data_IF_901459300400
#
_entry.id   IF_901459300400
#
_cell.length_a   1.000
_cell.length_b   1.000
_cell.length_c   1.000
_cell.angle_alpha   90.00
_cell.angle_beta   90.00
_cell.angle_gamma   90.00
#
_symmetry.space_group_name_H-M   'P 1'
#
loop_
_entity.id
_entity.type
_entity.pdbx_description
1 polymer ?
#
# COMPACT_ATOMS: atom_id res chain seq x y z
N UNK A 1 57.52 21.64 -19.42
CA UNK A 1 56.17 22.39 -18.38
C UNK A 1 54.41 21.89 -19.13
N UNK A 2 54.98 22.03 -20.90
CA UNK A 2 53.25 22.26 -21.31
C UNK A 2 52.01 21.33 -21.21
N UNK A 3 52.71 20.12 -20.58
CA UNK A 3 52.03 18.90 -21.13
C UNK A 3 50.77 18.88 -19.51
N UNK A 4 51.71 19.44 -18.14
CA UNK A 4 50.98 19.38 -17.23
C UNK A 4 49.03 19.55 -16.89
N UNK A 5 49.39 20.86 -17.43
CA UNK A 5 47.84 21.69 -17.80
C UNK A 5 46.31 20.65 -18.52
N UNK A 6 46.87 20.37 -19.74
CA UNK A 6 45.73 19.71 -20.45
C UNK A 6 45.41 18.74 -19.82
N UNK A 7 46.64 17.59 -18.81
CA UNK A 7 46.15 16.48 -18.11
C UNK A 7 45.59 16.83 -16.47
N UNK A 8 45.95 17.86 -15.81
CA UNK A 8 45.06 18.70 -14.87
C UNK A 8 43.76 18.61 -15.44
N UNK A 9 43.20 19.37 -16.56
CA UNK A 9 42.06 19.44 -17.13
C UNK A 9 41.25 17.87 -17.22
N UNK A 10 41.93 17.64 -17.89
CA UNK A 10 41.54 15.78 -18.20
C UNK A 10 41.15 15.21 -16.85
N UNK A 11 42.33 15.25 -16.28
CA UNK A 11 41.65 14.33 -14.51
C UNK A 11 40.67 14.70 -13.81
N UNK A 12 40.36 16.42 -14.35
CA UNK A 12 39.24 17.42 -13.19
C UNK A 12 38.07 16.54 -14.18
N UNK A 13 38.45 16.57 -15.24
CA UNK A 13 36.48 16.63 -16.13
C UNK A 13 36.30 15.05 -15.78
N UNK A 14 37.06 13.80 -15.62
CA UNK A 14 37.15 12.69 -15.27
C UNK A 14 36.59 12.58 -13.82
N UNK A 15 37.22 13.58 -13.33
CA UNK A 15 36.39 13.29 -11.50
C UNK A 15 35.08 14.08 -11.48
N UNK A 16 34.81 14.83 -12.11
CA UNK A 16 33.33 15.30 -12.49
C UNK A 16 32.51 14.43 -12.82
N UNK A 17 32.99 14.18 -13.84
CA UNK A 17 32.20 13.17 -14.67
C UNK A 17 31.58 12.19 -13.78
N UNK A 18 32.68 11.43 -12.72
CA UNK A 18 32.41 9.96 -11.63
C UNK A 18 31.62 10.50 -10.74
N UNK A 19 31.93 11.47 -10.57
CA UNK A 19 30.86 12.81 -9.38
C UNK A 19 29.73 12.66 -9.19
N UNK A 20 29.09 12.93 -10.96
CA UNK A 20 27.89 13.31 -11.00
C UNK A 20 27.20 11.98 -11.29
N UNK A 21 28.21 11.33 -11.79
CA UNK A 21 27.49 9.64 -12.19
C UNK A 21 27.15 8.82 -11.24
N UNK A 22 28.24 9.07 -9.92
CA UNK A 22 28.06 8.79 -8.63
C UNK A 22 26.70 9.28 -8.02
N UNK A 23 26.25 10.37 -7.77
CA UNK A 23 25.43 11.16 -7.48
C UNK A 23 24.28 10.86 -8.17
N UNK A 24 23.87 10.52 -9.71
CA UNK A 24 22.42 10.24 -9.90
C UNK A 24 22.39 8.97 -9.73
N UNK A 25 23.43 7.75 -9.82
CA UNK A 25 23.01 6.81 -9.32
C UNK A 25 23.07 6.45 -7.75
N UNK A 26 22.88 7.15 -6.46
CA UNK A 26 22.51 7.80 -5.06
C UNK A 26 21.34 8.28 -4.88
N UNK A 27 21.52 9.46 -5.87
CA UNK A 27 19.41 9.93 -6.16
C UNK A 27 18.62 8.95 -6.28
N UNK A 28 18.84 7.92 -7.27
CA UNK A 28 18.16 7.32 -7.53
C UNK A 28 17.62 5.76 -6.72
N UNK A 29 18.59 5.53 -6.34
CA UNK A 29 18.45 4.32 -5.27
C UNK A 29 17.72 4.66 -4.20
N UNK A 30 17.63 6.14 -3.67
CA UNK A 30 17.25 6.79 -2.46
C UNK A 30 15.56 6.35 -2.97
N UNK A 31 15.61 7.46 -4.15
CA UNK A 31 14.13 7.60 -4.56
C UNK A 31 13.34 6.06 -4.53
N UNK A 32 13.93 4.78 -5.10
CA UNK A 32 13.68 3.71 -4.92
C UNK A 32 13.52 2.78 -3.48
N UNK A 33 14.04 2.98 -2.33
CA UNK A 33 14.01 3.23 -1.31
C UNK A 33 12.97 3.88 -0.46
N UNK A 34 12.80 5.29 -0.38
CA UNK A 34 11.33 5.91 -0.21
C UNK A 34 10.61 5.11 -0.81
N UNK A 35 9.88 4.66 -2.13
CA UNK A 35 8.78 4.21 -2.99
C UNK A 35 8.13 2.53 -2.03
N UNK A 36 9.66 2.20 -2.18
CA UNK A 36 9.10 0.98 -1.55
C UNK A 36 8.85 0.97 0.12
N UNK A 37 9.29 1.81 0.74
CA UNK A 37 8.80 2.36 2.13
C UNK A 37 7.52 2.43 2.08
N UNK A 38 7.20 3.69 1.23
CA UNK A 38 5.64 4.08 1.35
C UNK A 38 4.80 3.08 1.05
N UNK A 39 5.08 2.06 -0.25
CA UNK A 39 4.22 1.03 -0.83
C UNK A 39 4.25 -0.02 0.61
N UNK A 40 5.24 -0.11 1.42
CA UNK A 40 5.26 -0.83 2.61
C UNK A 40 4.45 -0.45 3.76
N UNK A 41 4.51 0.82 4.21
CA UNK A 41 3.80 1.67 4.89
C UNK A 41 2.31 1.12 4.88
N UNK A 42 1.66 1.48 3.43
CA UNK A 42 0.25 1.72 2.73
C UNK A 42 0.01 0.06 2.42
N UNK A 43 0.44 -0.77 2.09
CA UNK A 43 0.49 -2.56 2.49
C UNK A 43 -0.27 -2.58 4.62
N UNK A 44 0.52 -2.36 5.00
CA UNK A 44 0.74 -1.82 6.71
C UNK A 44 -0.80 -1.54 7.06
N UNK A 45 -0.76 -0.72 6.38
CA UNK A 45 -2.24 0.56 6.85
C UNK A 45 -3.41 -0.37 6.05
N UNK A 46 -3.50 -1.03 4.88
CA UNK A 46 -4.58 -1.50 4.13
C UNK A 46 -4.83 -2.85 5.76
N UNK A 47 -3.75 -3.61 5.35
CA UNK A 47 -3.85 -5.00 6.86
C UNK A 47 -4.46 -4.73 7.87
N UNK A 48 -4.70 -3.27 8.83
CA UNK A 48 -5.25 -2.81 9.53
C UNK A 48 -6.06 -2.44 9.53
N UNK A 49 -6.45 -1.70 8.38
CA UNK A 49 -7.86 -1.98 7.72
C UNK A 49 -8.89 -2.92 7.82
N UNK A 50 -8.46 -3.63 7.35
CA UNK A 50 -9.00 -4.80 7.11
C UNK A 50 -9.07 -5.80 8.15
N UNK A 51 -8.47 -5.62 9.30
CA UNK A 51 -8.72 -6.90 10.26
C UNK A 51 -9.31 -5.45 11.31
N UNK A 52 -9.56 -4.12 11.51
CA UNK A 52 -10.63 -3.37 11.82
C UNK A 52 -11.54 -3.92 11.43
N UNK A 53 -12.03 -3.52 10.21
CA UNK A 53 -13.25 -4.34 9.47
C UNK A 53 -14.08 -5.57 10.12
N UNK A 54 -13.21 -6.75 9.97
CA UNK A 54 -13.29 -8.09 10.28
C UNK A 54 -13.84 -8.07 11.75
N UNK A 55 -13.05 -7.55 12.35
CA UNK A 55 -13.41 -7.29 14.31
C UNK A 55 -14.56 -6.59 14.18
N UNK A 56 -14.96 -5.34 13.71
CA UNK A 56 -15.67 -5.21 13.63
C UNK A 56 -16.74 -5.54 13.22
N UNK A 57 -16.81 -6.31 12.20
CA UNK A 57 -17.79 -7.40 11.81
C UNK A 57 -18.63 -8.28 13.05
N UNK A 58 -16.92 -9.09 13.80
CA UNK A 58 -17.54 -10.15 14.67
C UNK A 58 -18.18 -9.78 15.48
N UNK A 59 -17.84 -8.80 15.83
CA UNK A 59 -18.19 -8.20 16.92
C UNK A 59 -20.09 -8.27 17.24
N UNK A 60 -20.28 -7.65 16.02
CA UNK A 60 -21.95 -7.21 15.43
C UNK A 60 -22.11 -8.13 15.31
N UNK A 61 -21.67 -9.64 14.56
CA UNK A 61 -22.23 -10.43 14.66
C UNK A 61 -22.92 -11.75 15.77
N UNK A 62 -21.79 -11.21 16.11
CA UNK A 62 -22.13 -11.97 18.06
C UNK A 62 -22.88 -11.43 18.86
N UNK A 63 -23.03 -9.72 18.70
CA UNK A 63 -23.96 -9.18 19.79
C UNK A 63 -24.69 -8.47 19.65
N UNK A 64 -25.19 -8.42 18.29
CA UNK A 64 -26.44 -7.44 17.57
C UNK A 64 -26.02 -6.12 17.77
N UNK A 65 -24.95 -5.47 18.91
CA UNK A 65 -24.74 -4.47 19.23
C UNK A 65 -24.43 -3.63 17.85
N UNK A 66 -24.92 -2.37 17.48
CA UNK A 66 -24.67 -1.25 16.04
C UNK A 66 -23.15 -0.75 16.57
N UNK A 67 -22.79 -0.67 17.24
CA UNK A 67 -21.75 -0.21 18.27
C UNK A 67 -20.25 -0.68 17.56
N UNK A 68 -20.43 -1.90 17.37
CA UNK A 68 -19.00 -3.09 16.77
C UNK A 68 -19.14 -2.68 15.44
N UNK A 69 -20.03 -1.65 14.41
CA UNK A 69 -20.09 -1.89 13.34
C UNK A 69 -18.83 -0.30 12.83
N UNK A 70 -18.79 0.38 13.74
CA UNK A 70 -18.17 1.91 13.85
C UNK A 70 -16.90 1.57 13.01
N UNK A 71 -16.07 0.96 13.47
CA UNK A 71 -15.17 0.27 13.21
C UNK A 71 -15.07 -0.34 11.59
N UNK A 72 -15.65 -1.13 11.30
CA UNK A 72 -16.53 -1.35 9.78
C UNK A 72 -16.79 -0.16 8.95
N UNK A 73 -17.56 0.46 9.37
CA UNK A 73 -17.79 1.82 8.70
C UNK A 73 -16.68 2.64 8.17
N UNK A 74 -15.86 2.53 9.38
CA UNK A 74 -14.50 3.56 9.19
C UNK A 74 -13.68 2.59 8.12
N UNK A 75 -13.28 1.49 8.59
CA UNK A 75 -12.72 0.51 7.42
C UNK A 75 -13.11 0.79 6.07
N UNK A 76 -14.24 0.90 5.82
CA UNK A 76 -14.77 0.62 4.33
C UNK A 76 -14.46 2.31 3.94
N UNK A 77 -14.98 2.92 4.60
CA UNK A 77 -15.11 4.68 3.86
C UNK A 77 -12.96 4.64 3.50
N UNK A 78 -11.78 4.33 4.36
CA UNK A 78 -10.44 4.36 3.78
C UNK A 78 -9.79 3.38 3.00
N UNK A 79 -10.73 2.56 2.90
CA UNK A 79 -10.07 1.04 2.28
C UNK A 79 -10.05 1.20 0.80
N UNK A 80 -11.04 2.27 0.03
CA UNK A 80 -11.08 2.96 -1.54
C UNK A 80 -9.61 3.82 -1.09
N UNK A 81 -9.88 4.83 -0.58
CA UNK A 81 -8.52 5.97 -0.25
C UNK A 81 -7.07 4.81 -0.23
N UNK A 82 -7.10 4.23 0.57
CA UNK A 82 -6.26 3.72 0.51
C UNK A 82 -5.40 2.89 -0.53
N UNK A 83 -6.03 2.00 -0.99
CA UNK A 83 -6.20 1.08 -2.71
C UNK A 83 -5.52 2.00 -3.38
N UNK A 84 -6.61 3.21 -3.66
CA UNK A 84 -5.78 4.64 -4.43
C UNK A 84 -4.89 4.92 -4.45
N UNK A 85 -3.94 4.83 -3.33
CA UNK A 85 -3.13 5.86 -3.41
C UNK A 85 -2.23 4.88 -3.71
N UNK A 86 -2.12 3.30 -3.41
CA UNK A 86 -0.94 2.32 -3.39
C UNK A 86 -0.97 2.24 -5.00
N UNK A 87 -1.79 2.12 -5.77
CA UNK A 87 -1.94 2.18 -7.19
C UNK A 87 -1.45 3.03 -7.60
N UNK A 88 -1.32 4.44 -7.71
CA UNK A 88 -0.95 5.82 -7.48
C UNK A 88 0.70 5.64 -7.52
N UNK A 89 1.06 5.18 -6.41
CA UNK A 89 2.96 4.69 -6.29
C UNK A 89 3.48 4.01 -7.08
N UNK A 90 2.63 2.55 -7.08
CA UNK A 90 3.12 1.34 -8.31
C UNK A 90 2.77 1.77 -9.66
N UNK A 91 1.89 2.96 -10.07
CA UNK A 91 1.87 2.92 -11.63
C UNK A 91 3.07 2.49 -12.31
N UNK A 92 4.55 3.35 -11.32
CA UNK A 92 5.28 3.31 -12.78
C UNK A 92 6.11 1.73 -12.63
N UNK A 93 5.39 1.22 -11.75
CA UNK A 93 6.02 -0.88 -11.40
C UNK A 93 5.17 -1.37 -11.46
N UNK A 94 5.21 -2.13 -13.48
CA UNK A 94 3.89 -2.59 -13.56
C UNK A 94 4.01 -4.27 -13.01
N UNK A 95 5.16 -5.06 -12.35
CA UNK A 95 4.89 -6.14 -11.62
C UNK A 95 4.45 -5.59 -10.42
N UNK A 96 5.07 -5.23 -9.54
CA UNK A 96 4.31 -4.82 -8.67
C UNK A 96 3.08 -4.67 -8.63
N UNK A 97 2.60 -3.40 -9.25
CA UNK A 97 1.15 -3.18 -9.95
C UNK A 97 0.31 -4.55 -10.02
N UNK A 98 1.11 -5.84 -10.56
CA UNK A 98 0.41 -6.45 -11.33
C UNK A 98 -0.15 -7.03 -9.88
N UNK A 99 1.03 -7.50 -9.19
CA UNK A 99 0.63 -8.34 -7.17
C UNK A 99 -0.05 -7.39 -6.72
N UNK A 100 -0.04 -6.27 -6.72
CA UNK A 100 -1.17 -5.31 -5.76
C UNK A 100 -2.40 -5.19 -6.13
N UNK A 101 -2.60 -5.58 -7.73
CA UNK A 101 -4.38 -6.06 -8.20
C UNK A 101 -4.82 -7.03 -8.02
N UNK A 102 -3.64 -8.09 -7.83
CA UNK A 102 -4.44 -9.68 -7.16
C UNK A 102 -4.86 -9.27 -5.97
N UNK A 103 -3.98 -8.56 -4.91
CA UNK A 103 -4.13 -8.24 -3.43
C UNK A 103 -5.69 -7.53 -3.74
N UNK A 104 -5.50 -6.18 -4.27
CA UNK A 104 -6.83 -5.94 -4.01
C UNK A 104 -7.99 -6.24 -4.46
N UNK A 105 -8.39 -7.39 -5.34
CA UNK A 105 -9.15 -7.98 -5.62
C UNK A 105 -9.87 -9.18 -4.53
N UNK A 106 -8.43 -9.74 -3.74
CA UNK A 106 -8.82 -10.29 -2.70
C UNK A 106 -9.63 -9.68 -1.10
N UNK A 107 -9.14 -8.49 -1.22
CA UNK A 107 -9.20 -7.18 -0.32
C UNK A 107 -11.09 -6.89 -0.55
N UNK A 108 -11.20 -6.62 -1.88
CA UNK A 108 -12.72 -6.24 -2.30
C UNK A 108 -13.56 -7.17 -2.16
N UNK A 109 -13.26 -8.52 -2.01
CA UNK A 109 -13.99 -9.90 -1.99
C UNK A 109 -14.24 -10.13 -0.85
N UNK A 110 -13.20 -9.94 0.22
CA UNK A 110 -13.05 -10.50 1.68
C UNK A 110 -14.28 -8.82 2.54
N UNK A 111 -14.08 -7.77 1.42
CA UNK A 111 -15.24 -6.68 2.40
C UNK A 111 -16.59 -7.24 1.72
N UNK A 112 -16.80 -7.51 0.27
CA UNK A 112 -17.96 -8.39 -0.16
C UNK A 112 -18.76 -8.98 1.09
N UNK A 113 -17.84 -10.14 1.25
CA UNK A 113 -17.87 -10.96 2.63
C UNK A 113 -18.45 -10.22 3.79
N UNK A 114 -17.44 -9.43 4.39
CA UNK A 114 -18.13 -8.99 5.44
C UNK A 114 -19.37 -8.18 5.24
N UNK A 115 -19.40 -7.68 4.27
CA UNK A 115 -20.97 -6.71 3.86
C UNK A 115 -22.30 -7.57 4.08
N UNK A 116 -22.09 -9.12 3.23
CA UNK A 116 -23.15 -9.90 3.03
C UNK A 116 -23.31 -10.33 4.40
N UNK A 117 -22.61 -10.18 5.38
CA UNK A 117 -22.68 -11.32 6.78
C UNK A 117 -23.50 -10.06 7.55
N UNK A 118 -22.87 -8.49 7.70
CA UNK A 118 -23.68 -7.72 8.23
C UNK A 118 -24.65 -7.53 7.72
N UNK A 119 -25.60 -7.87 6.72
CA UNK A 119 -26.78 -7.39 5.80
C UNK A 119 -27.49 -8.54 6.63
N UNK A 120 -26.99 -10.17 6.30
CA UNK A 120 -27.67 -10.73 6.89
C UNK A 120 -28.29 -10.71 7.86
N UNK A 121 -27.31 -10.17 9.58
CA UNK A 121 -26.93 -10.16 10.19
C UNK A 121 -28.41 -8.84 10.79
N UNK A 122 -28.65 -8.42 10.18
CA UNK A 122 -29.70 -6.56 10.43
C UNK A 122 -30.70 -7.52 10.31
N UNK A 123 -30.80 -8.84 8.91
CA UNK A 123 -32.21 -9.16 8.34
C UNK A 123 -33.09 -10.65 9.89
N UNK A 124 -32.21 -10.48 10.37
CA UNK A 124 -32.11 -11.57 11.50
C UNK A 124 -31.74 -13.15 11.10
N UNK A 125 -30.88 -13.33 10.03
CA UNK A 125 -30.12 -14.38 10.27
C UNK A 125 -29.31 -14.21 10.95
N UNK A 126 -29.30 -15.57 11.92
CA UNK A 126 -28.42 -16.48 13.16
C UNK A 126 -27.16 -17.02 12.64
N UNK A 127 -27.46 -17.36 11.30
CA UNK A 127 -26.31 -18.03 10.22
C UNK A 127 -25.48 -17.13 9.80
N UNK A 128 -25.50 -15.86 9.71
CA UNK A 128 -24.92 -15.20 9.07
C UNK A 128 -23.08 -14.97 9.58
N UNK A 129 -23.05 -15.24 10.65
CA UNK A 129 -21.30 -15.56 10.98
C UNK A 129 -20.34 -17.00 10.22
N UNK A 130 -21.29 -17.84 9.00
CA UNK A 130 -20.70 -18.52 8.69
C UNK A 130 -20.17 -17.79 7.36
N UNK A 131 -20.21 -17.01 6.53
CA UNK A 131 -19.74 -16.08 5.96
C UNK A 131 -18.46 -15.39 5.57
N UNK A 132 -17.35 -14.97 6.89
CA UNK A 132 -16.69 -14.78 7.52
C UNK A 132 -15.45 -15.24 8.01
#
# INVERSE_FOLDING_TARGET
MAISLPLAILAAAILISVNEASFHASSQATTKIQEAEIARQSVGKLMSTMLDAETGTRGFLLTGDDKYLQPYESALAQLGENLGQLRQVLANQPEELAEFELMAMHINRKQSELDLSVQMRKIGNDDAWKFI
#
